data_IF_276272765273
#
_entry.id   IF_276272765273
#
_cell.length_a   1.000
_cell.length_b   1.000
_cell.length_c   1.000
_cell.angle_alpha   90.00
_cell.angle_beta   90.00
_cell.angle_gamma   90.00
#
_symmetry.space_group_name_H-M   'P 1'
#
loop_
_entity.id
_entity.type
_entity.pdbx_description
1 polymer ?
#
# COMPACT_ATOMS: atom_id res chain seq x y z
N UNK A 1 -56.45 18.31 7.64
CA UNK A 1 -55.01 17.99 8.56
C UNK A 1 -53.55 17.82 7.45
N UNK A 2 -53.18 18.46 6.95
CA UNK A 2 -52.18 18.39 6.20
C UNK A 2 -50.81 18.49 7.04
N UNK A 3 -50.38 17.06 6.93
CA UNK A 3 -49.30 16.92 7.84
C UNK A 3 -48.05 16.84 6.74
N UNK A 4 -47.71 18.45 7.03
CA UNK A 4 -45.93 18.32 6.20
C UNK A 4 -45.79 16.96 6.95
N UNK A 5 -44.99 16.33 6.07
CA UNK A 5 -43.70 15.59 6.22
C UNK A 5 -42.98 16.44 5.83
N UNK A 6 -41.37 16.77 7.03
CA UNK A 6 -40.61 16.84 7.37
C UNK A 6 -39.39 15.99 6.58
N UNK A 7 -39.41 15.76 4.85
CA UNK A 7 -38.26 14.83 4.97
C UNK A 7 -37.28 14.83 5.35
N UNK A 8 -36.49 16.16 5.53
CA UNK A 8 -35.43 16.30 5.49
C UNK A 8 -35.06 16.02 6.68
N UNK A 9 -35.91 16.38 8.06
CA UNK A 9 -35.43 16.19 9.44
C UNK A 9 -35.33 14.46 9.90
N UNK A 10 -36.61 13.13 9.04
CA UNK A 10 -36.42 12.62 8.72
C UNK A 10 -35.41 11.67 7.84
N UNK A 11 -34.54 12.18 7.26
CA UNK A 11 -33.72 12.02 6.49
C UNK A 11 -32.43 11.76 7.25
N UNK A 12 -31.99 12.94 7.96
CA UNK A 12 -31.10 13.43 9.07
C UNK A 12 -30.85 12.85 10.33
N UNK A 13 -32.42 12.48 10.57
CA UNK A 13 -32.30 11.56 12.07
C UNK A 13 -32.62 9.97 11.97
N UNK A 14 -32.15 9.60 10.40
CA UNK A 14 -32.03 8.35 10.26
C UNK A 14 -30.71 8.00 10.06
N UNK A 15 -30.23 6.81 10.88
CA UNK A 15 -29.02 6.38 11.02
C UNK A 15 -28.53 5.48 10.00
N UNK A 16 -27.29 6.47 9.17
CA UNK A 16 -27.02 5.57 7.88
C UNK A 16 -25.51 5.57 8.15
N UNK A 17 -25.31 4.40 7.40
CA UNK A 17 -23.40 4.14 7.76
C UNK A 17 -22.72 5.22 6.97
N UNK A 18 -22.99 5.94 6.34
CA UNK A 18 -22.53 7.25 5.69
C UNK A 18 -22.79 8.38 6.00
N UNK A 19 -22.03 9.55 6.39
CA UNK A 19 -22.72 11.06 6.77
C UNK A 19 -21.74 11.75 6.46
N UNK A 20 -22.24 13.22 6.34
CA UNK A 20 -21.39 14.28 6.13
C UNK A 20 -20.42 14.89 7.29
N UNK A 21 -19.53 15.35 7.61
CA UNK A 21 -18.77 15.97 8.58
C UNK A 21 -17.54 17.69 8.39
N UNK A 22 -17.25 17.67 8.59
CA UNK A 22 -16.21 18.45 8.93
C UNK A 22 -14.86 17.95 8.68
N UNK A 23 -13.92 18.48 9.16
CA UNK A 23 -12.26 18.18 9.24
C UNK A 23 -12.23 17.31 10.47
N UNK A 24 -13.00 18.18 11.67
CA UNK A 24 -12.49 16.76 12.79
C UNK A 24 -13.60 15.92 12.84
N UNK A 25 -14.47 15.70 11.86
CA UNK A 25 -15.27 14.75 12.52
C UNK A 25 -16.68 15.36 12.77
N UNK A 26 -16.84 16.37 12.94
CA UNK A 26 -18.27 16.96 13.51
C UNK A 26 -19.28 16.70 12.36
N UNK A 27 -20.33 16.12 12.44
CA UNK A 27 -21.60 15.75 11.42
C UNK A 27 -21.82 17.55 11.00
N UNK A 28 -22.51 17.68 9.62
CA UNK A 28 -22.50 18.79 9.07
C UNK A 28 -24.17 18.04 8.20
N UNK A 29 -24.79 19.52 7.66
CA UNK A 29 -26.07 19.07 7.22
C UNK A 29 -26.31 19.78 6.48
N UNK A 30 -26.27 19.51 4.90
CA UNK A 30 -27.06 20.07 3.85
C UNK A 30 -28.58 20.72 3.95
N UNK A 31 -28.95 21.59 3.93
CA UNK A 31 -30.20 22.35 3.72
C UNK A 31 -30.48 22.90 2.40
N UNK A 32 -31.78 23.45 2.16
CA UNK A 32 -32.29 23.48 1.15
C UNK A 32 -31.60 24.73 0.39
N UNK A 33 -30.98 25.68 0.41
CA UNK A 33 -30.56 26.45 0.10
C UNK A 33 -28.96 25.83 -1.01
N UNK A 34 -28.54 24.31 -1.00
CA UNK A 34 -27.46 23.51 -0.96
C UNK A 34 -26.19 23.84 -0.58
N UNK A 35 -26.22 24.53 0.54
CA UNK A 35 -25.01 24.55 1.44
C UNK A 35 -25.19 23.90 2.94
N UNK A 36 -23.51 23.89 3.60
CA UNK A 36 -23.69 22.68 4.55
C UNK A 36 -23.62 23.40 5.79
N UNK A 37 -24.35 23.33 6.97
CA UNK A 37 -23.91 24.04 8.27
C UNK A 37 -24.26 23.11 9.36
N UNK A 38 -23.95 23.68 10.47
CA UNK A 38 -22.67 22.63 11.33
C UNK A 38 -24.45 22.40 12.29
N UNK A 39 -25.53 23.12 12.40
CA UNK A 39 -26.67 22.22 12.02
C UNK A 39 -27.85 21.97 11.91
N UNK A 40 -29.04 21.00 12.12
CA UNK A 40 -29.42 20.43 10.88
C UNK A 40 -30.60 21.27 10.64
N UNK A 41 -30.94 22.08 11.27
CA UNK A 41 -31.94 22.95 10.79
C UNK A 41 -31.86 24.02 9.60
N UNK A 42 -30.52 24.37 9.40
CA UNK A 42 -29.96 25.45 8.47
C UNK A 42 -29.41 26.26 9.16
N UNK A 43 -29.27 26.11 10.64
CA UNK A 43 -28.43 27.31 11.49
C UNK A 43 -27.00 26.89 11.31
N UNK A 44 -26.56 27.72 12.33
CA UNK A 44 -25.16 27.42 12.98
C UNK A 44 -24.20 28.59 11.86
N UNK A 45 -23.07 27.20 11.45
CA UNK A 45 -22.22 27.99 10.65
C UNK A 45 -22.09 27.44 9.56
N UNK A 46 -21.89 28.39 8.70
CA UNK A 46 -21.72 27.29 7.32
C UNK A 46 -21.22 27.05 7.26
N UNK A 47 -20.22 25.42 6.22
CA UNK A 47 -19.30 24.84 6.33
C UNK A 47 -18.90 24.92 4.84
N UNK A 48 -17.53 25.30 4.24
CA UNK A 48 -17.61 25.18 2.78
C UNK A 48 -17.44 23.70 2.24
N UNK A 49 -17.54 23.92 1.19
CA UNK A 49 -17.86 22.37 0.42
C UNK A 49 -17.00 21.68 0.37
N UNK A 50 -15.56 22.22 0.15
CA UNK A 50 -13.95 21.96 0.27
C UNK A 50 -13.84 21.21 1.39
N UNK A 51 -14.33 21.65 2.46
CA UNK A 51 -13.97 21.22 3.67
C UNK A 51 -14.77 19.87 4.53
N UNK A 52 -16.20 19.79 3.63
CA UNK A 52 -16.87 18.46 3.99
C UNK A 52 -16.45 17.13 3.27
N UNK A 53 -16.65 15.82 4.22
CA UNK A 53 -16.14 15.03 4.10
C UNK A 53 -16.73 13.88 4.50
N UNK A 54 -16.72 12.83 3.48
CA UNK A 54 -18.01 11.47 4.06
C UNK A 54 -17.44 10.59 4.40
N UNK A 55 -18.11 10.81 5.85
CA UNK A 55 -17.48 9.67 6.87
C UNK A 55 -17.97 8.79 7.21
N UNK A 56 -17.37 7.54 7.39
CA UNK A 56 -18.26 6.78 8.31
C UNK A 56 -18.89 6.43 9.34
N UNK A 57 -20.17 6.58 10.00
CA UNK A 57 -20.46 6.32 11.09
C UNK A 57 -20.80 5.17 11.86
N UNK A 58 -20.15 4.84 12.76
CA UNK A 58 -20.60 3.23 13.50
C UNK A 58 -21.63 3.40 14.47
N UNK A 59 -22.24 2.29 14.56
CA UNK A 59 -23.42 2.08 15.15
C UNK A 59 -23.93 2.23 16.38
N UNK A 60 -23.13 3.35 17.27
CA UNK A 60 -23.66 4.07 18.24
C UNK A 60 -23.72 5.56 18.22
N UNK A 61 -23.09 5.99 16.68
CA UNK A 61 -23.71 7.05 16.01
C UNK A 61 -22.11 7.95 16.00
N UNK A 62 -21.21 7.50 16.56
CA UNK A 62 -19.46 8.12 16.44
C UNK A 62 -19.21 7.96 14.96
N UNK A 63 -18.27 9.30 14.77
CA UNK A 63 -17.94 9.61 13.11
C UNK A 63 -16.69 9.93 13.45
N UNK A 64 -16.04 9.92 14.44
CA UNK A 64 -13.92 9.77 14.78
C UNK A 64 -13.32 8.09 15.08
N UNK A 65 -14.27 8.03 15.80
CA UNK A 65 -14.08 6.49 16.26
C UNK A 65 -13.76 5.46 14.81
N UNK A 66 -12.71 5.09 14.14
CA UNK A 66 -12.71 4.13 13.07
C UNK A 66 -13.31 3.27 13.97
N UNK A 67 -13.89 2.39 12.22
CA UNK A 67 -14.68 1.56 12.17
C UNK A 67 -14.72 0.75 11.16
N UNK A 68 -14.96 -0.57 11.17
CA UNK A 68 -15.23 -2.02 10.22
C UNK A 68 -15.78 -0.96 8.91
N UNK A 69 -15.56 -1.22 7.88
CA UNK A 69 -16.48 -1.65 6.73
C UNK A 69 -15.86 -2.62 5.86
N UNK A 70 -17.47 -3.21 6.28
CA UNK A 70 -17.33 -4.83 5.57
C UNK A 70 -17.75 -4.94 3.60
N UNK A 71 -17.46 -5.81 3.19
CA UNK A 71 -18.04 -6.09 2.07
C UNK A 71 -17.83 -5.00 0.59
N UNK A 72 -16.53 -4.38 1.08
CA UNK A 72 -15.40 -4.37 -0.06
C UNK A 72 -14.79 -5.06 -1.01
N UNK A 73 -15.17 -4.78 -1.96
CA UNK A 73 -14.91 -5.69 -3.16
C UNK A 73 -13.16 -5.59 -3.40
N UNK A 74 -12.73 -6.73 -3.43
CA UNK A 74 -11.39 -6.64 -3.83
C UNK A 74 -10.85 -6.22 -5.00
N UNK A 75 -9.94 -5.71 -5.58
CA UNK A 75 -9.43 -5.03 -6.80
C UNK A 75 -8.32 -6.04 -7.32
N UNK A 76 -7.00 -6.81 -6.32
CA UNK A 76 -6.47 -7.85 -7.24
C UNK A 76 -6.94 -9.40 -6.96
N UNK A 77 -7.03 -9.43 -7.59
CA UNK A 77 -6.62 -11.45 -7.68
C UNK A 77 -6.29 -12.26 -6.78
N UNK A 78 -6.40 -13.05 -6.38
CA UNK A 78 -6.16 -14.07 -5.36
C UNK A 78 -5.03 -15.18 -6.47
N UNK A 79 -3.72 -14.76 -5.40
CA UNK A 79 -2.36 -14.81 -5.45
C UNK A 79 -1.69 -16.32 -4.54
N UNK A 80 -2.86 -16.80 -3.65
CA UNK A 80 -2.66 -17.64 -2.90
C UNK A 80 -2.08 -18.69 -3.34
N UNK A 81 -2.27 -19.43 -4.16
CA UNK A 81 -1.97 -20.70 -5.09
C UNK A 81 -1.25 -20.46 -6.32
N UNK A 82 -1.19 -19.11 -6.80
CA UNK A 82 -0.35 -19.41 -8.15
C UNK A 82 1.39 -19.21 -7.69
N UNK A 83 1.93 -19.22 -8.57
CA UNK A 83 3.36 -19.18 -8.77
C UNK A 83 3.90 -18.11 -9.62
N UNK A 84 3.52 -16.96 -10.17
CA UNK A 84 3.32 -15.58 -10.63
C UNK A 84 2.01 -14.93 -10.63
N UNK A 85 2.31 -13.90 -10.84
CA UNK A 85 1.29 -12.67 -10.45
C UNK A 85 0.25 -12.62 -11.82
N UNK A 86 -0.99 -12.66 -11.31
CA UNK A 86 -2.15 -12.73 -12.36
C UNK A 86 -1.83 -11.85 -13.09
N UNK A 87 -2.39 -11.58 -14.86
CA UNK A 87 -2.18 -10.99 -15.64
C UNK A 87 -3.36 -9.72 -15.35
N UNK A 88 -3.89 -9.87 -14.60
CA UNK A 88 -5.07 -8.41 -14.38
C UNK A 88 -4.87 -7.73 -13.57
N UNK A 89 -3.29 -8.40 -12.50
CA UNK A 89 -2.75 -7.50 -11.03
C UNK A 89 -1.92 -6.43 -11.44
N UNK A 90 -1.60 -6.63 -13.18
CA UNK A 90 -0.56 -5.26 -13.37
C UNK A 90 -0.94 -4.06 -13.18
N UNK A 91 -0.15 -2.82 -13.07
CA UNK A 91 -0.40 -1.37 -13.13
C UNK A 91 -0.98 -1.15 -13.65
N UNK A 92 -1.52 -1.64 -15.64
CA UNK A 92 -2.61 -0.69 -16.53
C UNK A 92 -3.57 -1.63 -16.55
N UNK A 93 -3.76 -2.88 -16.12
CA UNK A 93 -5.23 -3.50 -15.84
C UNK A 93 -5.82 -2.80 -14.06
N UNK A 94 -5.18 -2.43 -13.50
CA UNK A 94 -5.16 -1.85 -12.02
C UNK A 94 -5.60 -0.27 -12.49
N UNK A 95 -4.91 0.35 -13.28
CA UNK A 95 -5.10 1.53 -13.69
C UNK A 95 -6.76 1.97 -14.39
N UNK A 96 -6.96 1.05 -15.48
CA UNK A 96 -8.11 0.50 -16.31
C UNK A 96 -9.39 0.54 -15.35
N UNK A 97 -9.86 1.85 -15.80
CA UNK A 97 -11.97 1.52 -15.27
C UNK A 97 -11.68 2.03 -14.02
N UNK A 98 -10.48 3.02 -13.91
CA UNK A 98 -11.19 4.30 -12.51
C UNK A 98 -10.70 2.80 -11.15
N UNK A 99 -10.29 1.73 -11.32
CA UNK A 99 -9.83 1.06 -10.25
C UNK A 99 -8.97 2.23 -9.24
N UNK A 100 -7.92 2.70 -9.37
CA UNK A 100 -7.22 3.42 -8.64
C UNK A 100 -7.95 4.56 -8.04
N UNK A 101 -9.10 4.77 -7.84
CA UNK A 101 -9.62 5.44 -6.87
C UNK A 101 -10.68 4.14 -5.82
N UNK A 102 -10.59 2.93 -6.08
CA UNK A 102 -11.68 2.03 -5.40
C UNK A 102 -10.70 1.98 -3.82
N UNK A 103 -11.15 1.48 -2.81
CA UNK A 103 -10.79 1.26 -1.34
C UNK A 103 -9.79 -0.27 -1.66
N UNK A 104 -8.80 -0.33 -1.15
CA UNK A 104 -8.35 -1.15 -1.09
C UNK A 104 -8.66 -2.45 0.30
N UNK A 105 -8.93 -3.33 -0.15
CA UNK A 105 -8.96 -4.69 1.12
C UNK A 105 -7.66 -4.92 1.20
N UNK A 106 -7.81 -5.84 2.61
CA UNK A 106 -6.45 -6.21 3.41
C UNK A 106 -6.30 -7.46 2.33
N UNK A 107 -7.11 -8.14 1.41
CA UNK A 107 -7.01 -9.46 0.41
C UNK A 107 -5.99 -8.37 -0.79
N UNK A 108 -6.41 -7.18 -0.88
CA UNK A 108 -5.76 -6.64 -1.60
C UNK A 108 -4.34 -6.70 -1.52
N UNK A 109 -3.77 -6.60 0.01
CA UNK A 109 -2.10 -6.30 0.14
C UNK A 109 -1.38 -7.51 0.56
N UNK A 110 -2.34 -8.37 0.72
CA UNK A 110 -1.55 -10.00 0.49
C UNK A 110 -1.58 -10.37 -0.71
N UNK A 111 -2.53 -10.14 -1.72
CA UNK A 111 -1.90 -10.40 -3.39
C UNK A 111 -1.24 -9.67 -3.91
N UNK A 112 -0.58 -8.42 -3.71
CA UNK A 112 -0.06 -7.63 -3.73
C UNK A 112 1.48 -8.20 -3.89
N UNK A 113 2.28 -7.95 -4.94
CA UNK A 113 3.64 -8.68 -4.65
C UNK A 113 4.57 -8.50 -5.70
N UNK A 114 5.88 -8.89 -6.39
CA UNK A 114 6.79 -8.81 -7.44
C UNK A 114 7.02 -9.74 -8.16
N UNK A 115 7.39 -10.10 -8.99
CA UNK A 115 8.33 -11.38 -9.80
C UNK A 115 9.62 -11.01 -9.18
N UNK A 116 10.37 -12.04 -9.19
CA UNK A 116 11.96 -12.36 -8.73
C UNK A 116 12.44 -13.10 -10.19
N UNK A 117 13.38 -12.49 -10.75
CA UNK A 117 13.78 -13.39 -12.45
C UNK A 117 15.30 -13.59 -11.93
N UNK A 118 15.59 -14.64 -12.21
CA UNK A 118 17.16 -14.62 -12.77
C UNK A 118 17.43 -14.87 -14.49
N UNK A 119 18.38 -14.28 -15.10
CA UNK A 119 18.87 -13.82 -15.94
C UNK A 119 17.43 -13.71 -17.01
N UNK A 120 16.60 -12.52 -16.73
CA UNK A 120 15.62 -12.43 -17.49
C UNK A 120 14.26 -13.27 -17.62
N UNK A 121 14.84 -14.40 -16.83
CA UNK A 121 13.41 -15.49 -16.95
C UNK A 121 12.73 -15.36 -15.35
N UNK A 122 11.32 -15.33 -15.31
CA UNK A 122 10.94 -15.70 -13.80
C UNK A 122 10.74 -16.29 -13.01
N UNK A 123 11.05 -16.52 -11.65
CA UNK A 123 11.57 -17.67 -11.03
C UNK A 123 10.51 -17.33 -9.77
N UNK A 124 10.15 -16.79 -9.57
CA UNK A 124 9.31 -16.72 -8.31
C UNK A 124 8.49 -15.37 -8.40
N UNK A 125 7.31 -15.90 -7.41
CA UNK A 125 6.17 -14.34 -7.06
C UNK A 125 6.48 -13.89 -5.75
N UNK A 126 6.93 -13.17 -5.64
CA UNK A 126 6.83 -13.21 -3.93
C UNK A 126 5.63 -12.17 -3.31
N UNK A 127 5.17 -12.26 -2.24
CA UNK A 127 3.86 -11.61 -1.77
C UNK A 127 3.83 -11.12 -0.48
N UNK A 128 3.30 -10.55 0.04
CA UNK A 128 3.45 -10.43 1.44
C UNK A 128 3.74 -11.52 2.86
N UNK A 129 4.22 -11.61 3.91
CA UNK A 129 4.59 -12.33 4.53
C UNK A 129 5.86 -13.36 3.75
N UNK A 130 6.40 -13.38 2.46
CA UNK A 130 6.87 -14.37 1.90
C UNK A 130 8.85 -14.00 2.52
N UNK A 131 9.77 -14.91 2.75
CA UNK A 131 10.76 -14.61 2.94
C UNK A 131 11.87 -15.17 1.76
N UNK A 132 12.46 -14.10 1.17
CA UNK A 132 13.60 -14.13 0.04
C UNK A 132 15.09 -14.59 0.84
N UNK A 133 15.66 -15.38 0.62
CA UNK A 133 16.87 -15.71 1.25
C UNK A 133 18.04 -16.23 0.27
N UNK A 134 18.93 -14.69 0.45
CA UNK A 134 20.51 -14.77 -0.16
C UNK A 134 21.05 -15.57 0.03
N UNK A 135 21.29 -17.04 -0.52
CA UNK A 135 21.91 -18.28 -0.01
C UNK A 135 23.56 -17.60 -0.22
N UNK A 136 24.33 -18.40 0.08
CA UNK A 136 25.79 -18.35 0.14
C UNK A 136 26.11 -19.16 -1.38
N UNK A 137 26.86 -18.89 -2.04
CA UNK A 137 27.29 -19.73 -3.16
C UNK A 137 28.63 -20.53 -3.28
N UNK A 138 29.11 -21.45 -4.74
CA UNK A 138 30.27 -21.94 -4.14
C UNK A 138 31.53 -20.85 -4.44
N UNK A 139 31.99 -20.51 -3.80
CA UNK A 139 33.25 -19.05 -3.27
C UNK A 139 32.56 -17.99 -3.01
N UNK A 140 31.06 -18.23 -2.72
CA UNK A 140 30.64 -16.81 -2.50
C UNK A 140 29.73 -16.31 -1.21
N UNK A 141 30.14 -15.90 -0.44
CA UNK A 141 29.21 -15.16 0.99
C UNK A 141 28.39 -14.02 0.33
N UNK A 142 26.92 -14.08 0.58
CA UNK A 142 25.74 -13.49 0.48
C UNK A 142 25.82 -12.74 2.02
N UNK A 143 26.39 -11.87 1.87
CA UNK A 143 26.10 -10.75 3.15
C UNK A 143 24.88 -9.64 3.33
N UNK A 144 23.99 -9.63 3.89
CA UNK A 144 22.83 -9.19 3.65
C UNK A 144 23.20 -8.06 5.14
N UNK A 145 23.12 -6.83 4.82
CA UNK A 145 23.10 -6.00 6.41
C UNK A 145 22.05 -4.53 5.89
N UNK A 146 21.28 -4.11 7.01
CA UNK A 146 20.01 -3.06 6.70
C UNK A 146 21.17 -1.87 7.38
N UNK A 147 20.83 -0.30 7.18
CA UNK A 147 21.91 0.65 7.92
C UNK A 147 20.65 1.98 7.42
N UNK A 148 20.29 2.57 7.75
CA UNK A 148 19.66 3.81 7.80
C UNK A 148 18.47 3.43 6.71
N UNK A 149 17.89 2.83 6.73
CA UNK A 149 16.73 2.30 5.78
C UNK A 149 16.72 1.63 4.47
N UNK A 150 18.18 1.19 4.51
CA UNK A 150 18.39 0.68 3.48
C UNK A 150 18.67 -0.81 3.43
N UNK A 151 18.81 -1.55 2.70
CA UNK A 151 19.20 -2.98 2.60
C UNK A 151 20.15 -3.64 1.57
N UNK A 152 21.66 -3.81 2.01
CA UNK A 152 22.86 -4.02 1.22
C UNK A 152 23.23 -5.46 1.35
N UNK A 153 22.83 -5.90 0.20
CA UNK A 153 23.60 -7.27 0.00
C UNK A 153 24.77 -7.24 -0.93
N UNK A 154 25.84 -7.61 -0.14
CA UNK A 154 26.61 -7.83 -0.60
C UNK A 154 27.62 -9.16 -0.90
N UNK A 155 27.92 -9.21 -2.05
CA UNK A 155 28.31 -10.98 -2.36
C UNK A 155 30.18 -10.63 -2.33
N UNK A 156 30.88 -11.28 -1.34
CA UNK A 156 32.12 -11.86 -0.93
C UNK A 156 32.38 -12.43 -2.23
N UNK A 157 34.03 -12.57 -2.54
CA UNK A 157 34.26 -13.46 -3.29
C UNK A 157 35.32 -14.08 -2.63
N UNK A 158 36.52 -15.07 -2.94
CA UNK A 158 37.66 -15.00 -2.34
C UNK A 158 38.70 -14.54 -3.52
N UNK A 159 37.84 -14.14 -4.56
CA UNK A 159 38.82 -13.70 -5.52
C UNK A 159 38.67 -12.16 -5.55
N UNK A 160 39.92 -11.15 -6.05
CA UNK A 160 39.80 -9.44 -6.18
C UNK A 160 40.27 -9.55 -7.29
N UNK A 161 40.11 -8.20 -7.94
CA UNK A 161 40.44 -7.88 -9.04
C UNK A 161 42.24 -7.38 -8.52
N UNK A 162 43.01 -7.18 -9.74
CA UNK A 162 44.58 -7.04 -8.68
C UNK A 162 44.61 -5.87 -10.27
N UNK A 163 45.43 -4.65 -9.72
CA UNK A 163 46.16 -3.98 -10.93
C UNK A 163 47.38 -4.13 -11.07
N UNK A 164 48.04 -3.52 -12.27
CA UNK A 164 49.42 -3.83 -12.70
C UNK A 164 50.44 -3.63 -11.78
N UNK A 165 50.49 -3.82 -10.47
CA UNK A 165 51.29 -4.18 -9.82
C UNK A 165 50.75 -5.12 -8.98
N UNK A 166 49.65 -5.82 -8.85
CA UNK A 166 49.07 -6.92 -8.04
C UNK A 166 48.84 -6.74 -6.72
N UNK A 167 48.66 -5.19 -6.57
CA UNK A 167 47.59 -4.97 -5.36
C UNK A 167 46.28 -5.39 -5.45
N UNK A 168 44.99 -5.54 -4.65
CA UNK A 168 43.88 -5.87 -4.84
C UNK A 168 43.09 -3.93 -5.23
N UNK A 169 41.84 -4.18 -5.79
CA UNK A 169 41.27 -3.03 -6.26
C UNK A 169 39.88 -3.37 -7.13
N UNK A 170 38.66 -2.39 -6.50
CA UNK A 170 37.76 -2.57 -7.18
C UNK A 170 37.52 -2.59 -8.36
N UNK A 171 38.30 -1.90 -9.49
CA UNK A 171 38.19 -2.07 -10.84
C UNK A 171 38.36 -3.06 -11.49
N UNK A 172 37.37 -3.41 -12.46
CA UNK A 172 37.42 -4.54 -13.21
C UNK A 172 39.08 -4.56 -14.08
N UNK A 173 39.95 -5.98 -13.93
CA UNK A 173 41.07 -6.10 -14.52
C UNK A 173 40.87 -8.17 -14.75
N UNK A 174 42.04 -7.83 -15.60
CA UNK A 174 42.42 -9.25 -15.92
C UNK A 174 42.94 -10.30 -15.12
N UNK A 175 43.56 -9.44 -14.24
CA UNK A 175 44.29 -9.66 -13.23
C UNK A 175 43.62 -10.31 -11.84
N UNK A 176 43.88 -11.20 -11.14
CA UNK A 176 43.09 -11.91 -10.03
C UNK A 176 43.89 -11.83 -8.90
N UNK A 177 43.81 -11.73 -7.47
CA UNK A 177 44.60 -12.32 -6.28
C UNK A 177 43.39 -13.21 -5.69
N UNK A 178 43.94 -14.12 -4.85
CA UNK A 178 43.20 -14.69 -3.70
C UNK A 178 43.13 -14.04 -3.09
N UNK A 179 41.94 -13.72 -2.14
CA UNK A 179 41.72 -13.44 -0.87
C UNK A 179 41.80 -14.09 0.12
N UNK A 180 42.03 -14.00 1.41
CA UNK A 180 41.63 -14.67 2.44
C UNK A 180 42.97 -15.50 2.63
N UNK A 181 43.89 -15.57 3.50
CA UNK A 181 44.52 -16.75 4.33
C UNK A 181 46.18 -16.73 3.52
N UNK A 182 47.36 -16.26 4.02
CA UNK A 182 48.76 -16.66 3.90
C UNK A 182 48.79 -18.15 2.82
N UNK A 183 49.36 -17.81 2.05
CA UNK A 183 50.02 -19.13 1.28
C UNK A 183 50.46 -20.09 2.10
N UNK A 184 49.61 -21.72 2.42
CA UNK A 184 50.43 -22.69 3.45
C UNK A 184 51.65 -23.07 2.22
#
# INVERSE_FOLDING_TARGET
YTYALDAQTVVQNAQTPVVYTDANGNKVYKHTDGNFYTQPNGGGTQVAASNVIASMQDAAGNTTAPTTLANVKGNLADTATVTANPTNNDRTTLAAGNKGNNAATVNDVLNAGFTVQGNGTDKDFVTHGDTINFANGQGTVANVSTAGGVTTVKFDTPMTYADTAGNPTSTPSNKVNLVGGTAG
#
